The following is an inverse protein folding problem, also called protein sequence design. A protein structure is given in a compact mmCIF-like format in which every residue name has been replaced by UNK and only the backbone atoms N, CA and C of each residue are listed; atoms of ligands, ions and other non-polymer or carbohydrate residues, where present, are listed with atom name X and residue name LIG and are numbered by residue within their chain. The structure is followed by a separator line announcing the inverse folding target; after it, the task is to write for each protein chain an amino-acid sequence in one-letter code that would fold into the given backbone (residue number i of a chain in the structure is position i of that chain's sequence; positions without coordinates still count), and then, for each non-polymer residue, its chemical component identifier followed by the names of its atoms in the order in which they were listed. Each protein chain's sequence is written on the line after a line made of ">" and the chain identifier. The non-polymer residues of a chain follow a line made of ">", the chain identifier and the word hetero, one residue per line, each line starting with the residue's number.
data_IF_400581101558
#
_entry.id   IF_400581101558
#
_cell.length_a   1.000
_cell.length_b   1.000
_cell.length_c   1.000
_cell.angle_alpha   90.00
_cell.angle_beta   90.00
_cell.angle_gamma   90.00
#
_symmetry.space_group_name_H-M   'P 1'
#
loop_
_entity.id
_entity.type
_entity.pdbx_description
1 polymer ?
#
# COMPACT_ATOMS: atom_id res chain seq x y z
N UNK A 1 20.91 16.13 -39.84
CA UNK A 1 22.21 16.34 -39.75
C UNK A 1 23.46 15.14 -39.70
N UNK A 2 23.29 13.93 -39.82
CA UNK A 2 23.91 12.55 -39.75
C UNK A 2 24.06 12.08 -40.87
N UNK A 3 23.08 12.38 -42.06
CA UNK A 3 23.53 12.02 -43.15
C UNK A 3 24.57 13.08 -44.46
N UNK A 4 25.18 14.22 -43.91
CA UNK A 4 25.75 14.80 -44.80
C UNK A 4 27.40 14.90 -44.39
N UNK A 5 27.71 14.11 -43.75
CA UNK A 5 29.00 13.87 -43.29
C UNK A 5 29.96 13.33 -44.08
N UNK A 6 30.72 14.45 -45.15
CA UNK A 6 31.52 14.05 -46.27
C UNK A 6 32.93 13.91 -45.98
N UNK A 7 33.40 13.68 -44.85
CA UNK A 7 34.98 13.53 -43.86
C UNK A 7 35.18 12.09 -43.95
N UNK A 8 36.20 11.66 -44.45
CA UNK A 8 37.10 10.34 -44.65
C UNK A 8 36.74 9.68 -43.78
N UNK A 9 36.13 8.18 -43.39
CA UNK A 9 36.55 7.17 -42.11
C UNK A 9 36.87 7.55 -40.77
N UNK A 10 37.63 8.35 -40.23
CA UNK A 10 38.37 8.13 -39.27
C UNK A 10 37.72 9.50 -38.56
N UNK A 11 37.35 10.37 -38.89
CA UNK A 11 36.48 10.73 -38.18
C UNK A 11 34.84 11.28 -38.09
N UNK A 12 34.59 10.20 -39.36
CA UNK A 12 33.19 9.74 -39.05
C UNK A 12 33.03 8.60 -38.28
N UNK A 13 33.87 8.39 -37.92
CA UNK A 13 33.83 6.62 -36.36
C UNK A 13 33.86 7.49 -35.47
N UNK A 14 34.56 8.52 -35.06
CA UNK A 14 34.52 9.73 -34.19
C UNK A 14 33.48 10.36 -34.20
N UNK A 15 32.54 10.88 -34.50
CA UNK A 15 31.67 11.04 -35.06
C UNK A 15 30.12 10.67 -34.44
N UNK A 16 30.33 9.18 -34.94
CA UNK A 16 29.23 8.53 -34.83
C UNK A 16 29.63 8.00 -33.31
N UNK A 17 30.71 7.70 -32.99
CA UNK A 17 30.95 7.56 -31.84
C UNK A 17 30.29 8.19 -31.05
N UNK A 18 30.87 9.02 -30.60
CA UNK A 18 30.48 10.25 -30.34
C UNK A 18 28.66 10.69 -29.84
N UNK A 19 28.17 10.46 -31.44
CA UNK A 19 26.69 10.46 -30.92
C UNK A 19 26.01 9.33 -30.68
N UNK A 20 26.55 7.98 -30.70
CA UNK A 20 26.41 6.98 -29.53
C UNK A 20 26.41 7.45 -28.23
N UNK A 21 27.12 7.81 -27.61
CA UNK A 21 27.51 8.16 -26.32
C UNK A 21 26.81 9.01 -25.98
N UNK A 22 26.30 10.28 -26.92
CA UNK A 22 25.24 11.29 -26.58
C UNK A 22 23.66 10.66 -25.81
N UNK A 23 23.56 9.92 -27.38
CA UNK A 23 22.38 8.98 -27.30
C UNK A 23 22.21 7.87 -26.11
N UNK A 24 23.43 7.18 -25.56
CA UNK A 24 23.25 6.72 -24.51
C UNK A 24 23.17 7.32 -23.02
N UNK A 25 24.00 8.47 -23.01
CA UNK A 25 23.90 9.42 -21.73
C UNK A 25 22.19 9.53 -21.84
N UNK A 26 21.49 10.50 -22.76
CA UNK A 26 20.12 10.76 -22.71
C UNK A 26 19.40 9.49 -21.92
N UNK A 27 19.82 8.21 -22.74
CA UNK A 27 18.88 6.64 -22.28
C UNK A 27 18.94 6.51 -20.57
N UNK A 28 20.72 6.95 -20.20
CA UNK A 28 20.70 6.94 -18.73
C UNK A 28 20.27 7.80 -18.02
N UNK A 29 19.89 9.12 -18.52
CA UNK A 29 19.49 10.11 -18.23
C UNK A 29 17.96 10.46 -17.57
N UNK A 30 17.10 9.09 -18.56
CA UNK A 30 15.94 8.83 -18.86
C UNK A 30 15.60 7.74 -17.68
N UNK A 31 16.26 6.66 -17.94
CA UNK A 31 16.16 6.22 -16.71
C UNK A 31 16.17 6.39 -15.09
N UNK A 32 17.03 7.24 -15.06
CA UNK A 32 18.03 7.96 -13.57
C UNK A 32 16.59 8.57 -13.46
N UNK A 33 16.08 9.25 -14.04
CA UNK A 33 14.63 10.41 -14.03
C UNK A 33 13.02 9.22 -13.52
N UNK A 34 13.63 8.07 -14.17
CA UNK A 34 12.08 7.13 -13.73
C UNK A 34 12.49 6.60 -12.09
N UNK A 35 14.29 6.39 -11.73
CA UNK A 35 14.28 5.40 -10.66
C UNK A 35 14.31 6.86 -10.05
N UNK A 36 14.82 7.94 -10.17
CA UNK A 36 14.47 9.19 -8.96
C UNK A 36 12.72 8.90 -8.23
N UNK A 37 12.31 8.45 -8.77
CA UNK A 37 10.45 8.03 -8.60
C UNK A 37 10.48 6.70 -7.86
N UNK A 38 11.79 6.17 -7.17
CA UNK A 38 11.61 4.84 -6.58
C UNK A 38 12.25 5.51 -5.46
N UNK A 39 13.11 6.54 -5.00
CA UNK A 39 13.65 6.96 -3.79
C UNK A 39 12.75 7.57 -3.12
N UNK A 40 12.34 7.42 -2.32
CA UNK A 40 11.54 7.95 -1.39
C UNK A 40 12.33 9.28 -0.44
N UNK A 41 12.00 10.26 -0.52
CA UNK A 41 12.90 11.26 0.21
C UNK A 41 12.23 11.08 1.71
N UNK A 42 13.31 11.75 2.94
CA UNK A 42 12.72 11.55 3.80
C UNK A 42 11.98 12.13 4.71
N UNK A 43 10.77 13.45 3.86
CA UNK A 43 9.65 14.03 4.05
C UNK A 43 8.80 13.79 3.06
N UNK A 44 8.77 12.39 1.90
CA UNK A 44 7.50 11.68 1.89
C UNK A 44 7.57 10.49 3.01
N UNK A 45 8.53 9.73 3.52
CA UNK A 45 8.62 8.99 4.56
C UNK A 45 7.86 9.37 5.46
N UNK A 46 8.01 10.75 6.00
CA UNK A 46 7.20 11.45 7.23
C UNK A 46 5.71 11.63 6.90
N UNK A 47 5.65 12.24 5.45
CA UNK A 47 4.43 12.45 5.03
C UNK A 47 3.24 11.07 4.81
N UNK A 48 4.15 9.87 4.43
CA UNK A 48 3.62 8.33 4.36
C UNK A 48 3.17 8.35 6.20
N UNK A 49 4.02 8.42 6.61
CA UNK A 49 3.60 7.72 8.07
C UNK A 49 2.51 8.42 8.87
N UNK A 50 2.37 10.47 8.41
CA UNK A 50 1.32 10.82 9.06
C UNK A 50 0.62 10.59 8.22
N UNK A 51 0.32 9.70 7.47
CA UNK A 51 -1.21 9.68 6.50
C UNK A 51 -1.39 8.55 7.12
N UNK A 52 -0.53 7.27 7.29
CA UNK A 52 -1.12 6.37 8.36
C UNK A 52 -1.54 6.64 9.62
N UNK A 53 -1.11 7.22 10.35
CA UNK A 53 -1.47 7.81 12.10
C UNK A 53 -3.05 8.58 11.89
N UNK A 54 -3.33 9.55 10.22
CA UNK A 54 -4.65 10.04 10.34
C UNK A 54 -5.40 8.76 9.88
N UNK A 55 -4.78 7.91 9.03
CA UNK A 55 -5.96 6.84 8.68
C UNK A 55 -6.69 5.88 9.94
N UNK A 56 -5.66 5.82 10.78
CA UNK A 56 -6.15 4.87 11.81
C UNK A 56 -6.83 5.67 13.21
N UNK A 57 -6.97 6.88 13.03
CA UNK A 57 -7.75 8.26 14.12
C UNK A 57 -9.10 7.37 13.85
N UNK A 58 -9.51 7.29 12.99
CA UNK A 58 -10.67 6.73 12.97
C UNK A 58 -11.56 6.20 11.84
N UNK A 59 -10.67 4.60 11.99
CA UNK A 59 -11.13 3.40 11.30
C UNK A 59 -12.52 3.59 10.68
N UNK A 60 -13.41 3.69 11.51
CA UNK A 60 -15.08 3.74 11.09
C UNK A 60 -15.29 4.85 10.59
N UNK A 61 -14.36 6.23 10.03
CA UNK A 61 -15.24 7.04 9.02
C UNK A 61 -13.54 7.63 9.10
N UNK A 62 -12.94 7.02 7.78
CA UNK A 62 -11.83 7.54 7.41
C UNK A 62 -11.58 8.27 6.68
N UNK A 63 -10.95 9.38 6.42
CA UNK A 63 -11.04 10.49 5.26
C UNK A 63 -10.61 9.50 3.99
N UNK A 64 -11.47 10.43 2.77
CA UNK A 64 -11.17 10.08 1.62
C UNK A 64 -9.34 9.70 1.17
N UNK A 65 -9.26 9.21 -0.06
CA UNK A 65 -8.06 9.30 -0.50
C UNK A 65 -7.24 10.67 -0.69
N UNK A 66 -8.04 10.88 -1.50
CA UNK A 66 -7.69 13.07 -1.82
C UNK A 66 -7.48 13.64 -0.66
N UNK A 67 -9.03 13.34 0.64
CA UNK A 67 -8.26 14.23 1.51
C UNK A 67 -7.23 14.02 2.12
N UNK A 68 -6.97 12.81 2.28
CA UNK A 68 -5.80 11.96 3.24
C UNK A 68 -4.25 12.59 2.36
N UNK A 69 -4.12 12.52 1.42
CA UNK A 69 -3.14 12.95 0.63
C UNK A 69 -3.13 14.74 0.58
N UNK A 70 -4.04 15.35 0.81
CA UNK A 70 -4.43 16.75 0.76
C UNK A 70 -3.67 17.04 2.18
N UNK A 71 -4.15 16.30 3.18
CA UNK A 71 -3.52 16.53 4.75
C UNK A 71 -1.64 16.56 4.71
N UNK A 72 -1.35 15.73 4.23
CA UNK A 72 -0.48 15.38 3.95
C UNK A 72 0.80 15.92 3.21
N UNK A 73 0.32 16.90 2.27
CA UNK A 73 0.80 17.91 1.21
C UNK A 73 1.50 17.05 0.15
N UNK A 74 1.02 15.91 -0.57
CA UNK A 74 1.53 14.87 -1.55
C UNK A 74 0.20 14.72 -2.30
N UNK A 75 0.23 14.88 -3.70
CA UNK A 75 -0.44 13.87 -4.73
C UNK A 75 -1.22 12.24 -4.15
N UNK A 76 -2.40 12.33 -4.49
CA UNK A 76 -2.81 10.70 -4.59
C UNK A 76 -2.40 9.85 -5.13
N UNK A 77 -1.24 10.33 -6.79
CA UNK A 77 -0.99 9.18 -7.06
C UNK A 77 0.62 8.66 -6.29
N UNK A 78 1.02 9.65 -5.74
CA UNK A 78 1.98 9.82 -5.15
C UNK A 78 2.46 8.77 -3.80
N UNK A 79 0.98 9.35 -2.64
CA UNK A 79 0.52 8.67 -1.55
C UNK A 79 0.21 7.35 -1.84
N UNK A 80 -0.52 6.84 -2.66
CA UNK A 80 -0.68 5.52 -3.09
C UNK A 80 0.67 4.16 -3.74
N UNK A 81 2.00 5.17 -4.21
CA UNK A 81 2.77 4.48 -4.34
C UNK A 81 3.51 4.72 -2.97
N UNK A 82 3.34 5.72 -2.45
CA UNK A 82 4.23 5.48 -0.58
C UNK A 82 4.01 4.47 0.25
N UNK A 83 2.35 4.18 0.19
CA UNK A 83 1.69 3.24 0.96
C UNK A 83 2.29 1.75 0.60
N UNK A 84 2.59 1.42 -0.76
CA UNK A 84 2.95 0.25 -1.58
C UNK A 84 4.48 0.28 -1.26
N UNK A 85 5.37 1.18 -1.20
CA UNK A 85 6.70 0.81 -0.91
C UNK A 85 7.22 0.59 0.34
N UNK A 86 6.55 1.66 1.39
CA UNK A 86 6.88 1.80 2.90
C UNK A 86 6.32 0.98 3.47
N UNK A 87 5.02 0.13 3.28
CA UNK A 87 3.73 -0.52 4.33
C UNK A 87 3.73 -1.82 3.35
N UNK A 88 4.26 -1.93 2.14
CA UNK A 88 3.57 -3.36 1.12
C UNK A 88 2.25 -3.68 1.08
N UNK A 89 1.51 -2.49 1.35
CA UNK A 89 0.00 -2.63 1.12
C UNK A 89 -0.28 -1.24 0.61
N UNK A 90 -2.10 -1.45 0.05
CA UNK A 90 -2.36 -0.09 -0.47
C UNK A 90 -3.25 0.78 1.00
N UNK A 91 -3.27 1.41 0.95
CA UNK A 91 -3.90 2.89 1.71
C UNK A 91 -5.60 2.15 1.92
N UNK A 92 -6.07 1.26 1.43
CA UNK A 92 -7.31 0.43 1.91
C UNK A 92 -7.19 -0.92 2.28
N UNK A 93 -5.92 -1.56 1.26
CA UNK A 93 -5.77 -2.90 2.15
C UNK A 93 -5.48 -2.76 3.90
N UNK A 94 -4.67 -1.57 4.11
CA UNK A 94 -3.81 -1.22 5.38
C UNK A 94 -5.70 -0.87 6.08
N UNK A 95 -6.47 -0.26 5.47
CA UNK A 95 -7.54 0.00 6.49
C UNK A 95 -8.44 -1.07 6.64
N UNK A 96 -8.69 -1.91 5.93
CA UNK A 96 -9.31 -3.58 5.86
C UNK A 96 -8.66 -3.95 7.18
N UNK A 97 -7.31 -4.46 7.16
CA UNK A 97 -6.62 -4.95 7.74
C UNK A 97 -7.00 -4.76 9.90
N UNK A 98 -6.42 -2.98 9.44
CA UNK A 98 -6.56 -2.73 10.59
C UNK A 98 -8.61 -2.91 10.87
N UNK A 99 -9.37 -2.58 10.31
CA UNK A 99 -11.22 -2.52 10.64
C UNK A 99 -10.96 -4.42 11.15
N UNK A 100 -10.58 -5.26 10.43
CA UNK A 100 -10.46 -6.65 11.06
C UNK A 100 -9.82 -6.96 12.05
N UNK A 101 -8.37 -6.46 12.51
CA UNK A 101 -8.16 -6.37 13.82
C UNK A 101 -9.02 -5.43 14.92
N UNK A 102 -9.43 -4.81 14.48
CA UNK A 102 -10.74 -3.64 15.41
C UNK A 102 -11.60 -4.93 16.01
N UNK A 103 -12.22 -5.54 14.83
CA UNK A 103 -13.33 -6.15 15.20
C UNK A 103 -13.21 -8.04 15.74
N UNK A 104 -11.60 -8.28 15.89
CA UNK A 104 -11.03 -9.60 16.47
C UNK A 104 -10.87 -8.96 17.90
N UNK A 105 -10.76 -7.77 18.32
CA UNK A 105 -10.61 -6.99 19.48
C UNK A 105 -11.87 -7.40 20.25
N UNK A 106 -12.83 -6.99 19.53
CA UNK A 106 -14.39 -6.29 19.76
C UNK A 106 -15.03 -7.62 20.18
N UNK A 107 -14.31 -8.87 19.39
CA UNK A 107 -15.33 -10.18 19.47
C UNK A 107 -15.24 -10.88 20.88
N UNK A 108 -14.19 -10.43 21.27
CA UNK A 108 -13.29 -10.72 22.67
C UNK A 108 -14.30 -9.95 24.27
N UNK A 109 -14.67 -9.07 23.72
CA UNK A 109 -15.47 -8.43 24.64
C UNK A 109 -16.86 -9.20 25.11
N UNK A 110 -17.61 -8.96 26.22
CA UNK A 110 -18.98 -9.41 26.74
C UNK A 110 -19.95 -8.56 26.00
N UNK A 111 -20.96 -9.09 25.52
CA UNK A 111 -21.72 -7.75 25.53
C UNK A 111 -22.20 -7.04 23.99
N UNK A 112 -21.04 -7.69 23.06
CA UNK A 112 -21.41 -6.62 22.09
C UNK A 112 -22.13 -8.05 20.75
N UNK A 113 -22.71 -7.77 19.96
CA UNK A 113 -23.49 -8.23 18.76
C UNK A 113 -22.81 -8.56 17.61
N UNK A 114 -22.52 -9.40 16.73
CA UNK A 114 -21.74 -8.81 15.35
C UNK A 114 -22.00 -7.70 14.61
N UNK A 115 -23.51 -7.15 14.68
CA UNK A 115 -23.91 -6.41 13.94
C UNK A 115 -23.74 -4.90 14.54
N UNK A 116 -23.30 -4.70 15.94
CA UNK A 116 -22.53 -3.58 16.32
C UNK A 116 -21.26 -3.74 15.94
N UNK A 117 -20.34 -4.78 16.00
CA UNK A 117 -18.94 -4.82 16.11
C UNK A 117 -19.12 -4.24 14.42
N UNK A 118 -19.83 -4.99 13.76
CA UNK A 118 -19.64 -4.39 12.41
C UNK A 118 -19.24 -2.81 11.89
N UNK A 119 -20.29 -2.14 12.36
CA UNK A 119 -20.70 -0.84 12.44
C UNK A 119 -19.58 -0.28 13.00
N UNK A 120 -19.41 -0.52 14.11
CA UNK A 120 -18.19 0.10 14.98
C UNK A 120 -16.81 -0.17 14.47
N UNK A 121 -16.55 -1.02 13.55
CA UNK A 121 -15.53 -1.18 12.72
C UNK A 121 -14.90 -0.67 11.37
N UNK A 122 -16.59 0.36 11.18
CA UNK A 122 -16.76 0.57 9.74
C UNK A 122 -16.57 -0.23 8.42
N UNK A 123 -17.59 -1.60 8.60
CA UNK A 123 -18.07 -2.14 8.01
C UNK A 123 -19.76 -1.95 7.13
N UNK A 124 -19.74 -2.18 6.39
CA UNK A 124 -21.15 -1.62 5.17
C UNK A 124 -22.41 -2.09 6.00
N UNK A 125 -21.96 -3.76 6.44
CA UNK A 125 -23.05 -4.35 6.74
C UNK A 125 -22.14 -5.81 7.52
N UNK A 126 -23.21 -6.43 8.23
CA UNK A 126 -22.67 -7.12 9.18
C UNK A 126 -21.92 -9.03 8.13
N UNK A 127 -22.68 -9.07 6.78
CA UNK A 127 -22.12 -10.03 5.55
C UNK A 127 -20.63 -9.29 5.34
N UNK A 128 -20.61 -8.25 4.99
CA UNK A 128 -19.36 -7.74 4.32
C UNK A 128 -18.17 -8.18 5.55
N UNK A 129 -18.44 -8.14 7.04
CA UNK A 129 -17.46 -8.50 8.04
C UNK A 129 -17.27 -9.81 8.13
N UNK A 130 -18.15 -9.99 8.03
CA UNK A 130 -18.31 -11.80 7.95
C UNK A 130 -17.87 -12.50 6.95
N UNK A 131 -17.68 -12.11 5.91
CA UNK A 131 -16.84 -12.39 4.52
C UNK A 131 -15.15 -12.01 4.54
N UNK A 132 -15.17 -10.77 5.21
CA UNK A 132 -13.71 -10.20 5.06
C UNK A 132 -12.92 -10.92 6.48
N UNK A 133 -13.81 -11.25 7.49
CA UNK A 133 -13.20 -11.72 8.64
C UNK A 133 -12.59 -13.20 8.36
N UNK A 134 -13.84 -14.06 7.66
CA UNK A 134 -13.91 -15.57 7.33
C UNK A 134 -12.13 -15.40 6.38
N UNK A 135 -12.13 -14.55 5.70
CA UNK A 135 -11.46 -14.65 4.31
C UNK A 135 -9.65 -14.48 5.30
N UNK A 136 -10.32 -13.41 6.00
CA UNK A 136 -8.87 -13.26 6.93
C UNK A 136 -7.90 -14.17 8.48
N UNK A 137 -9.37 -14.94 8.57
CA UNK A 137 -9.00 -15.46 10.08
C UNK A 137 -9.30 -17.13 9.62
N UNK A 138 -10.19 -17.41 8.57
CA UNK A 138 -9.72 -18.87 8.41
C UNK A 138 -11.39 -19.34 9.08
N UNK A 139 -12.04 -18.17 9.74
CA UNK A 139 -13.42 -18.55 11.02
C UNK A 139 -14.18 -17.74 10.64
N UNK A 140 -15.25 -17.92 10.82
CA UNK A 140 -16.56 -16.52 11.00
C UNK A 140 -16.52 -16.42 12.22
N UNK A 141 -17.19 -14.52 12.27
CA UNK A 141 -17.05 -13.98 13.77
C UNK A 141 -17.79 -14.61 14.81
N UNK A 142 -18.94 -15.18 14.10
CA UNK A 142 -19.64 -16.50 14.99
C UNK A 142 -18.62 -17.20 15.56
N UNK A 143 -18.12 -18.02 14.91
CA UNK A 143 -17.66 -19.33 15.31
C UNK A 143 -16.24 -19.04 16.15
N UNK A 144 -15.41 -17.84 15.82
CA UNK A 144 -14.55 -17.15 16.50
C UNK A 144 -14.95 -16.47 18.19
N UNK A 145 -16.30 -16.32 17.87
CA UNK A 145 -16.58 -15.67 19.21
C UNK A 145 -16.91 -16.98 20.30
N UNK A 146 -17.74 -18.21 19.53
CA UNK A 146 -17.69 -19.17 20.45
C UNK A 146 -16.82 -19.94 21.56
N UNK A 147 -15.57 -20.09 20.06
CA UNK A 147 -14.16 -20.27 20.41
C UNK A 147 -13.85 -20.30 21.61
N UNK A 148 -14.03 -18.64 21.69
CA UNK A 148 -13.04 -17.71 22.35
C UNK A 148 -14.17 -18.12 24.18
N UNK A 149 -15.53 -18.07 23.61
CA UNK A 149 -16.07 -18.43 25.07
C UNK A 149 -16.00 -19.68 26.09
N UNK A 150 -15.42 -20.84 25.19
CA UNK A 150 -15.33 -21.90 25.74
C UNK A 150 -14.06 -22.30 25.95
N UNK A 151 -13.10 -21.07 26.11
CA UNK A 151 -11.95 -21.18 26.51
C UNK A 151 -10.68 -21.66 25.59
N UNK A 152 -11.29 -22.30 23.92
CA UNK A 152 -10.28 -22.80 23.10
C UNK A 152 -9.46 -21.82 22.32
N UNK A 153 -7.86 -21.97 22.59
CA UNK A 153 -7.64 -20.76 21.74
C UNK A 153 -7.83 -21.15 20.41
N UNK A 154 -8.09 -19.80 19.55
CA UNK A 154 -8.55 -19.98 18.01
C UNK A 154 -6.99 -19.63 17.71
N UNK A 155 -6.61 -20.67 16.56
CA UNK A 155 -5.68 -20.89 15.96
C UNK A 155 -5.11 -19.98 15.39
N UNK A 156 -3.31 -19.83 15.36
CA UNK A 156 -2.95 -18.76 15.15
C UNK A 156 -3.08 -18.70 13.47
N UNK A 157 -3.09 -17.56 12.92
CA UNK A 157 -3.63 -17.63 11.86
C UNK A 157 -1.81 -17.44 11.16
N UNK A 158 -1.04 -18.32 10.63
CA UNK A 158 -0.01 -18.79 9.66
C UNK A 158 -0.35 -17.22 8.60
N UNK A 159 0.56 -16.51 8.92
CA UNK A 159 1.44 -15.50 7.70
C UNK A 159 1.55 -16.45 6.57
N UNK A 160 1.07 -16.61 5.60
CA UNK A 160 1.30 -17.36 5.02
C UNK A 160 2.58 -16.33 4.23
N UNK A 161 3.79 -17.19 4.07
CA UNK A 161 5.04 -17.26 3.50
C UNK A 161 4.69 -18.11 2.29
N UNK A 162 4.40 -16.55 1.51
CA UNK A 162 4.39 -17.31 0.05
C UNK A 162 5.81 -15.98 -0.46
N UNK A 163 6.73 -16.96 -0.14
CA UNK A 163 8.24 -16.88 -1.26
C UNK A 163 7.93 -18.00 -2.31
N UNK A 164 7.50 -17.64 -3.43
CA UNK A 164 8.62 -17.88 -4.55
C UNK A 164 8.24 -17.87 -6.04
#
# INVERSE_FOLDING_TARGET
>A
QILNCRDDGLLRDVFLAHKKYELLYQQIELLDRENSHKCVSPAECRAAHRAYAILLQDIGKPPSLPELAAAVGVNRTRLTALFRMLFEDTVFGILRRERLECARRLLNEKGKNITEIAYLCGFSSPSHLTKAFSAQFGISPKQYQIARRHGHPAAPVSCGEQHT
#
